data_IF_602136301289
#
_entry.id   IF_602136301289
#
_cell.length_a   1.000
_cell.length_b   1.000
_cell.length_c   1.000
_cell.angle_alpha   90.00
_cell.angle_beta   90.00
_cell.angle_gamma   90.00
#
_symmetry.space_group_name_H-M   'P 1'
#
loop_
_entity.id
_entity.type
_entity.pdbx_description
1 polymer ?
#
# COMPACT_ATOMS: atom_id res chain seq x y z
N UNK A 1 14.55 25.74 17.40
CA UNK A 1 13.47 25.06 17.57
C UNK A 1 14.15 23.62 17.83
N UNK A 2 13.48 22.81 18.64
CA UNK A 2 14.17 21.35 19.16
C UNK A 2 13.30 20.46 17.92
N UNK A 3 13.92 20.01 17.00
CA UNK A 3 13.81 19.39 15.92
C UNK A 3 12.63 18.15 16.13
N UNK A 4 11.66 18.54 16.13
CA UNK A 4 10.34 18.00 16.66
C UNK A 4 9.91 16.49 15.50
N UNK A 5 10.38 16.24 14.46
CA UNK A 5 10.84 15.02 13.64
C UNK A 5 11.67 14.02 14.51
N UNK A 6 12.45 14.58 15.22
CA UNK A 6 13.15 13.44 16.11
C UNK A 6 12.56 13.24 16.72
N UNK A 7 11.84 13.63 17.73
CA UNK A 7 10.90 13.28 18.63
C UNK A 7 10.11 11.98 18.29
N UNK A 8 9.39 12.41 17.15
CA UNK A 8 8.18 11.59 16.16
C UNK A 8 8.33 10.62 15.92
N UNK A 9 10.00 10.66 14.80
CA UNK A 9 10.53 9.03 14.54
C UNK A 9 11.07 8.33 15.84
N UNK A 10 11.65 8.94 17.27
CA UNK A 10 11.75 7.98 18.15
C UNK A 10 10.52 7.49 19.22
N UNK A 11 9.35 8.55 18.65
CA UNK A 11 7.70 7.44 19.23
C UNK A 11 7.52 6.95 18.28
N UNK A 12 7.31 7.07 17.16
CA UNK A 12 7.57 5.61 16.13
C UNK A 12 8.23 4.70 15.71
N UNK A 13 9.82 4.42 16.21
CA UNK A 13 10.40 3.44 16.93
C UNK A 13 9.86 2.95 18.34
N UNK A 14 9.62 3.39 19.16
CA UNK A 14 8.80 2.89 20.21
C UNK A 14 8.02 1.81 20.24
N UNK A 15 6.91 2.80 18.88
CA UNK A 15 5.51 2.07 19.21
C UNK A 15 6.02 0.63 18.37
N UNK A 16 7.02 0.85 17.58
CA UNK A 16 7.28 -0.17 16.40
C UNK A 16 7.78 -1.38 17.03
N UNK A 17 8.83 -1.26 18.04
CA UNK A 17 9.48 -2.42 19.34
C UNK A 17 8.51 -2.74 20.15
N UNK A 18 7.20 -1.78 20.68
CA UNK A 18 6.27 -2.89 21.55
C UNK A 18 5.64 -3.41 20.15
N UNK A 19 5.26 -3.09 19.38
CA UNK A 19 4.71 -3.90 18.59
C UNK A 19 5.32 -5.12 18.02
N UNK A 20 6.89 -5.06 17.69
CA UNK A 20 7.06 -6.49 16.83
C UNK A 20 7.78 -6.82 18.11
N UNK A 21 7.76 -6.93 19.53
CA UNK A 21 8.16 -7.52 20.57
C UNK A 21 8.02 -9.27 20.12
N UNK A 22 7.18 -9.44 19.64
CA UNK A 22 7.08 -10.73 19.25
C UNK A 22 6.91 -10.97 17.62
N UNK A 23 8.28 -11.73 17.14
CA UNK A 23 8.54 -11.62 16.08
C UNK A 23 8.49 -12.92 14.87
N UNK A 24 7.68 -13.34 14.48
CA UNK A 24 8.15 -14.83 13.98
C UNK A 24 8.27 -16.67 14.82
N UNK A 25 7.73 -15.84 15.94
CA UNK A 25 7.27 -16.90 16.73
C UNK A 25 8.26 -16.75 18.09
N UNK A 26 9.29 -15.79 17.84
CA UNK A 26 10.33 -15.23 19.10
C UNK A 26 9.87 -14.37 19.86
N UNK A 27 10.31 -14.01 21.02
CA UNK A 27 10.16 -12.86 22.14
C UNK A 27 11.78 -12.22 21.67
N UNK A 28 11.48 -10.92 21.74
CA UNK A 28 12.94 -10.32 20.98
C UNK A 28 12.99 -9.19 22.30
N UNK A 29 12.30 -9.26 23.56
CA UNK A 29 12.43 -8.09 24.38
C UNK A 29 13.73 -8.08 24.40
N UNK A 30 14.80 -9.02 25.09
CA UNK A 30 16.19 -9.49 25.38
C UNK A 30 16.67 -9.10 24.92
N UNK A 31 16.49 -9.22 23.06
CA UNK A 31 17.74 -9.14 22.12
C UNK A 31 17.15 -7.58 21.32
N UNK A 32 17.78 -6.75 21.98
CA UNK A 32 17.91 -5.13 21.42
C UNK A 32 18.57 -5.32 20.05
N UNK A 33 19.15 -6.07 18.88
CA UNK A 33 19.81 -6.07 18.01
C UNK A 33 18.56 -6.54 16.90
N UNK A 34 18.38 -7.88 17.37
CA UNK A 34 17.03 -8.56 16.47
C UNK A 34 15.81 -7.34 16.64
N UNK A 35 15.20 -7.23 17.86
CA UNK A 35 14.04 -6.04 17.96
C UNK A 35 15.16 -5.05 16.60
N UNK A 36 16.10 -4.43 17.02
CA UNK A 36 16.09 -3.03 16.10
C UNK A 36 15.77 -3.50 14.69
N UNK A 37 16.81 -4.88 14.34
CA UNK A 37 15.98 -5.09 12.76
C UNK A 37 14.59 -5.33 12.45
N UNK A 38 14.29 -6.06 13.33
CA UNK A 38 12.69 -6.08 13.05
C UNK A 38 11.84 -4.75 12.72
N UNK A 39 12.33 -3.80 13.33
CA UNK A 39 11.79 -2.57 13.49
C UNK A 39 11.98 -1.89 12.05
N UNK A 40 13.61 -2.12 11.70
CA UNK A 40 13.97 -1.57 10.13
C UNK A 40 13.76 -2.21 9.15
N UNK A 41 13.66 -3.46 9.45
CA UNK A 41 13.88 -4.74 8.31
C UNK A 41 12.74 -5.85 8.80
N UNK A 42 11.43 -5.95 8.34
CA UNK A 42 11.10 -7.01 9.53
C UNK A 42 11.11 -8.24 8.63
N UNK A 43 11.57 -8.37 7.80
CA UNK A 43 11.39 -9.48 6.43
C UNK A 43 12.74 -9.71 5.97
N UNK A 44 13.97 -10.10 7.21
CA UNK A 44 15.47 -10.54 7.09
C UNK A 44 15.58 -10.94 5.88
N UNK A 45 15.05 -11.36 5.04
CA UNK A 45 15.87 -12.31 3.24
C UNK A 45 14.37 -11.65 2.43
N UNK A 46 15.23 -11.95 1.23
CA UNK A 46 14.07 -11.77 -0.26
C UNK A 46 13.90 -12.50 -0.69
N UNK A 47 13.65 -13.80 -0.01
CA UNK A 47 12.72 -15.28 -0.16
C UNK A 47 11.59 -14.52 -1.08
N UNK A 48 11.43 -15.86 -2.28
CA UNK A 48 9.77 -15.42 -2.81
C UNK A 48 8.65 -15.35 -2.13
N UNK A 49 8.88 -15.89 -0.34
CA UNK A 49 7.61 -15.45 0.46
C UNK A 49 7.38 -13.79 1.08
N UNK A 50 8.58 -13.71 1.18
CA UNK A 50 9.27 -12.37 1.82
C UNK A 50 9.53 -10.80 0.75
N UNK A 51 10.28 -11.18 -0.22
CA UNK A 51 10.73 -10.43 -1.21
C UNK A 51 9.31 -9.89 -1.81
N UNK A 52 10.01 -9.30 -3.44
CA UNK A 52 8.73 -8.56 -3.55
C UNK A 52 8.12 -9.35 -4.51
N UNK A 53 6.81 -9.26 -4.63
CA UNK A 53 6.08 -10.52 -5.72
C UNK A 53 6.33 -10.06 -6.87
N UNK A 54 6.82 -8.93 -7.52
CA UNK A 54 6.65 -8.39 -9.16
C UNK A 54 8.49 -9.37 -9.41
N UNK A 55 9.09 -9.67 -8.28
CA UNK A 55 10.24 -9.90 -8.70
C UNK A 55 10.69 -11.73 -8.66
N UNK A 56 9.24 -12.69 -8.18
CA UNK A 56 9.61 -13.46 -7.82
C UNK A 56 8.15 -14.63 -8.93
N UNK A 57 7.34 -13.66 -8.86
CA UNK A 57 6.29 -13.71 -9.10
C UNK A 57 5.32 -13.55 -10.69
N UNK A 58 6.18 -12.03 -11.22
CA UNK A 58 5.65 -11.04 -12.36
C UNK A 58 4.62 -10.61 -11.74
N UNK A 59 4.12 -10.76 -10.70
CA UNK A 59 2.58 -10.31 -10.12
C UNK A 59 2.87 -8.64 -9.50
N UNK A 60 1.50 -8.26 -9.41
CA UNK A 60 1.63 -6.81 -8.94
C UNK A 60 1.59 -7.13 -7.26
N UNK A 61 2.04 -6.20 -6.27
CA UNK A 61 1.98 -6.15 -5.33
C UNK A 61 0.78 -5.48 -4.99
N UNK A 62 -0.33 -5.92 -3.70
CA UNK A 62 -1.09 -5.62 -2.96
C UNK A 62 -1.96 -3.92 -2.92
N UNK A 63 -0.74 -3.41 -2.67
CA UNK A 63 -0.36 -1.79 -2.60
C UNK A 63 -0.48 -1.48 -4.31
N UNK A 64 0.00 -1.62 -5.29
CA UNK A 64 -0.10 -0.95 -6.29
C UNK A 64 -1.55 -1.68 -7.21
N UNK A 65 -1.90 -2.81 -6.95
CA UNK A 65 -3.44 -3.29 -7.51
C UNK A 65 -4.11 -2.18 -6.63
N UNK A 66 -4.15 -1.93 -5.18
CA UNK A 66 -5.16 -0.69 -4.58
C UNK A 66 -4.73 0.80 -5.08
N UNK A 67 -3.44 1.10 -5.80
CA UNK A 67 -3.71 2.34 -5.99
C UNK A 67 -4.09 2.19 -7.42
N UNK A 68 -4.11 1.37 -8.05
CA UNK A 68 -4.43 1.15 -9.77
C UNK A 68 -6.14 1.28 -9.14
N UNK A 69 -6.98 0.73 -8.18
CA UNK A 69 -7.91 0.58 -8.03
C UNK A 69 -8.91 2.15 -8.00
N UNK A 70 -7.93 2.32 -6.47
CA UNK A 70 -8.40 4.07 -6.53
C UNK A 70 -8.26 5.32 -7.75
N UNK A 71 -7.05 5.20 -8.13
CA UNK A 71 -6.64 5.73 -9.56
C UNK A 71 -8.55 5.55 -10.56
N UNK A 72 -8.63 4.40 -10.36
CA UNK A 72 -9.83 4.00 -11.55
C UNK A 72 -10.86 4.65 -10.80
N UNK A 73 -11.63 4.59 -9.40
CA UNK A 73 -12.47 4.89 -9.22
C UNK A 73 -12.37 6.35 -9.26
N UNK A 74 -11.35 7.18 -9.08
CA UNK A 74 -11.07 8.63 -8.95
C UNK A 74 -11.17 9.17 -11.01
N UNK A 75 -11.10 7.84 -11.95
CA UNK A 75 -11.26 8.26 -13.25
C UNK A 75 -13.06 8.52 -13.35
N UNK A 76 -13.57 7.46 -12.77
CA UNK A 76 -14.62 6.89 -12.90
C UNK A 76 -15.88 8.27 -12.13
N UNK A 77 -15.18 8.40 -10.80
CA UNK A 77 -16.01 9.42 -10.25
C UNK A 77 -16.40 10.90 -10.99
N UNK A 78 -15.05 11.00 -11.86
CA UNK A 78 -14.54 12.30 -12.43
C UNK A 78 -14.97 12.53 -13.90
N UNK A 79 -15.70 11.55 -14.32
CA UNK A 79 -17.00 11.21 -15.49
C UNK A 79 -17.78 10.82 -15.28
N UNK A 80 -18.43 10.89 -14.18
CA UNK A 80 -19.78 10.92 -13.89
C UNK A 80 -19.98 12.16 -13.48
N UNK A 81 -19.35 12.73 -12.58
CA UNK A 81 -19.51 14.45 -13.06
C UNK A 81 -19.34 14.92 -13.74
N UNK A 82 -18.99 14.79 -14.82
CA UNK A 82 -19.00 15.45 -16.16
C UNK A 82 -20.31 15.33 -16.82
N UNK A 83 -20.68 13.97 -16.82
CA UNK A 83 -21.61 13.46 -17.73
C UNK A 83 -23.16 14.75 -16.68
N UNK A 84 -22.96 14.25 -15.57
CA UNK A 84 -23.86 15.17 -14.97
C UNK A 84 -23.87 16.86 -15.04
N UNK A 85 -22.54 17.42 -15.15
CA UNK A 85 -22.28 18.54 -15.82
C UNK A 85 -22.77 18.81 -16.92
N UNK A 86 -22.96 18.19 -17.79
CA UNK A 86 -23.07 18.78 -19.16
C UNK A 86 -24.16 17.79 -19.46
N UNK A 87 -25.82 17.72 -18.50
CA UNK A 87 -27.01 17.06 -18.45
C UNK A 87 -26.90 16.08 -19.52
N UNK A 88 -25.70 14.91 -19.88
CA UNK A 88 -25.92 13.88 -20.63
C UNK A 88 -26.29 12.66 -20.47
N UNK A 89 -27.13 12.03 -20.74
CA UNK A 89 -27.51 10.73 -20.89
C UNK A 89 -26.41 9.54 -20.90
N UNK A 90 -26.19 9.16 -19.42
CA UNK A 90 -24.98 8.59 -19.25
C UNK A 90 -24.78 7.10 -20.28
N UNK A 91 -26.45 6.65 -20.79
CA UNK A 91 -26.61 5.16 -21.58
C UNK A 91 -26.12 5.64 -23.39
N UNK A 92 -26.45 7.31 -23.24
CA UNK A 92 -25.82 8.00 -24.54
C UNK A 92 -24.36 7.92 -24.69
N UNK A 93 -23.89 8.04 -23.79
CA UNK A 93 -22.64 8.37 -23.44
C UNK A 93 -21.68 6.90 -23.58
N UNK A 94 -22.14 6.12 -22.73
CA UNK A 94 -21.48 4.75 -23.05
C UNK A 94 -22.21 3.51 -24.06
N UNK A 95 -22.78 4.26 -24.48
CA UNK A 95 -23.41 3.14 -25.49
C UNK A 95 -23.03 3.28 -27.15
N UNK A 96 -21.89 3.73 -26.97
CA UNK A 96 -21.26 3.92 -28.29
C UNK A 96 -19.82 2.52 -28.27
N UNK A 97 -19.84 2.09 -27.10
CA UNK A 97 -18.80 1.27 -26.74
C UNK A 97 -18.65 -0.17 -27.32
N UNK A 98 -18.50 -0.26 -28.47
CA UNK A 98 -18.55 -1.35 -29.37
C UNK A 98 -17.67 -2.76 -28.89
N UNK A 99 -18.64 -3.36 -27.75
CA UNK A 99 -17.96 -4.63 -26.77
C UNK A 99 -17.14 -5.01 -28.09
N UNK A 100 -17.32 -5.45 -29.42
CA UNK A 100 -16.49 -6.09 -30.57
C UNK A 100 -15.02 -6.33 -30.51
N UNK A 101 -14.49 -5.76 -29.24
CA UNK A 101 -13.23 -5.64 -29.51
C UNK A 101 -12.49 -6.16 -27.85
N UNK A 102 -13.20 -7.44 -27.41
CA UNK A 102 -12.63 -8.04 -26.72
C UNK A 102 -12.93 -9.48 -27.11
#
# INVERSE_FOLDING_TARGET
MKNMQRALRRQHVARLKAARRFHWGHDLRHDAASLGKAVNTPRPCSCWMCGNPRRHFGSRTPQELASQLQLAEGAYTRFLDFVKAKQLDLRTVIGTADLSVF
#
